data_IF_263279484393
#
_entry.id   IF_263279484393
#
_cell.length_a   1.000
_cell.length_b   1.000
_cell.length_c   1.000
_cell.angle_alpha   90.00
_cell.angle_beta   90.00
_cell.angle_gamma   90.00
#
_symmetry.space_group_name_H-M   'P 1'
#
loop_
_entity.id
_entity.type
_entity.pdbx_description
1 polymer ?
#
# COMPACT_ATOMS: atom_id res chain seq x y z
N UNK A 1 0.51 -4.30 12.82
CA UNK A 1 -0.52 -4.22 13.17
C UNK A 1 -0.93 -3.94 11.71
N UNK A 2 -2.54 -4.30 11.50
CA UNK A 2 -3.60 -3.98 10.19
C UNK A 2 -3.67 -2.67 10.73
N UNK A 3 -4.49 -2.09 9.50
CA UNK A 3 -5.25 -0.75 9.40
C UNK A 3 -6.41 -0.49 7.86
N UNK A 4 -6.66 0.11 8.26
CA UNK A 4 -7.75 0.42 6.80
C UNK A 4 -7.22 2.21 6.34
N UNK A 5 -6.66 1.79 4.76
CA UNK A 5 -6.86 3.13 3.98
C UNK A 5 -8.05 3.73 3.95
N UNK A 6 -8.48 4.88 4.33
CA UNK A 6 -9.86 5.66 4.08
C UNK A 6 -9.89 6.71 3.34
N UNK A 7 -10.08 6.75 2.03
CA UNK A 7 -9.50 8.42 1.63
C UNK A 7 -10.17 8.21 0.11
N UNK A 8 -9.60 9.03 -1.08
CA UNK A 8 -10.31 9.63 -2.00
C UNK A 8 -10.85 10.84 -1.92
N UNK A 9 -10.77 11.78 -0.86
CA UNK A 9 -10.96 13.01 -0.78
C UNK A 9 -10.19 14.06 -1.53
N UNK A 10 -10.44 15.43 -1.54
CA UNK A 10 -9.41 16.44 -1.93
C UNK A 10 -8.30 16.52 -1.25
N UNK A 11 -6.97 16.97 -1.66
CA UNK A 11 -6.02 16.67 -0.81
C UNK A 11 -5.64 18.27 0.01
N UNK A 12 -6.94 19.38 -0.77
CA UNK A 12 -6.94 20.54 0.28
C UNK A 12 -7.86 20.38 1.30
N UNK A 13 -8.23 19.21 1.63
CA UNK A 13 -8.96 19.27 3.34
C UNK A 13 -7.85 18.97 4.30
N UNK A 14 -8.77 19.65 5.09
CA UNK A 14 -7.42 19.54 6.63
C UNK A 14 -7.73 18.37 7.27
N UNK A 15 -7.08 17.89 8.54
CA UNK A 15 -7.11 16.55 9.05
C UNK A 15 -8.76 16.26 9.98
N UNK A 16 -9.17 17.25 10.53
CA UNK A 16 -10.38 17.79 11.03
C UNK A 16 -11.72 17.54 10.20
N UNK A 17 -11.67 18.16 9.29
CA UNK A 17 -12.22 18.32 8.00
C UNK A 17 -12.74 16.51 7.03
N UNK A 18 -11.69 16.06 7.32
CA UNK A 18 -11.61 14.88 6.91
C UNK A 18 -12.15 13.70 7.69
N UNK A 19 -11.48 13.68 8.74
CA UNK A 19 -12.43 13.30 10.07
C UNK A 19 -14.02 13.57 10.19
N UNK A 20 -14.28 14.39 9.97
CA UNK A 20 -15.73 14.69 10.31
C UNK A 20 -16.37 13.99 8.94
N UNK A 21 -16.24 14.53 7.88
CA UNK A 21 -16.74 13.69 6.74
C UNK A 21 -16.68 12.20 6.78
N UNK A 22 -15.10 11.36 7.03
CA UNK A 22 -15.45 10.24 7.67
C UNK A 22 -16.49 9.95 8.97
N UNK A 23 -16.15 10.03 9.96
CA UNK A 23 -17.37 9.80 10.54
C UNK A 23 -18.80 9.93 10.02
N UNK A 24 -19.22 11.03 9.27
CA UNK A 24 -20.62 11.05 8.92
C UNK A 24 -20.75 9.99 7.82
N UNK A 25 -20.12 9.55 6.74
CA UNK A 25 -19.95 8.09 6.57
C UNK A 25 -20.08 6.93 6.69
N UNK A 26 -19.37 6.69 8.28
CA UNK A 26 -19.33 5.91 8.48
C UNK A 26 -20.85 5.41 9.59
N UNK A 27 -21.25 6.56 9.82
CA UNK A 27 -22.29 6.82 10.21
C UNK A 27 -23.51 6.50 9.65
N UNK A 28 -23.67 6.97 8.28
CA UNK A 28 -24.64 7.11 7.15
C UNK A 28 -24.82 5.57 6.96
N UNK A 29 -23.59 4.91 6.48
CA UNK A 29 -23.30 4.24 5.86
C UNK A 29 -23.72 2.87 6.82
N UNK A 30 -23.04 2.63 8.13
CA UNK A 30 -23.69 1.65 9.16
C UNK A 30 -22.42 1.00 9.54
N UNK A 31 -21.36 1.77 9.48
CA UNK A 31 -19.74 0.97 9.09
C UNK A 31 -19.20 0.38 9.75
N UNK A 32 -18.82 -0.50 10.31
CA UNK A 32 -18.43 -1.73 11.36
C UNK A 32 -17.00 -0.54 11.77
N UNK A 33 -16.86 0.77 11.81
CA UNK A 33 -15.27 0.72 12.07
C UNK A 33 -15.17 1.69 12.95
N UNK A 34 -13.95 1.76 13.84
CA UNK A 34 -13.86 2.55 14.97
C UNK A 34 -12.76 3.67 14.37
N UNK A 35 -12.93 5.27 14.74
CA UNK A 35 -12.77 6.14 14.05
C UNK A 35 -11.67 6.57 14.93
N UNK A 36 -11.67 6.26 16.13
CA UNK A 36 -11.08 7.00 17.49
C UNK A 36 -9.99 7.07 17.13
N UNK A 37 -8.99 6.22 16.71
CA UNK A 37 -7.88 6.85 16.26
C UNK A 37 -7.13 6.36 14.96
N UNK A 38 -8.21 6.96 14.21
CA UNK A 38 -8.20 7.38 13.05
C UNK A 38 -6.87 8.40 13.02
N UNK A 39 -6.32 8.72 11.77
CA UNK A 39 -5.24 10.02 11.59
C UNK A 39 -4.73 10.14 10.64
N UNK A 40 -4.44 11.19 9.88
CA UNK A 40 -4.15 11.38 8.53
C UNK A 40 -2.49 11.44 8.92
N UNK A 41 -1.79 10.71 7.63
CA UNK A 41 -0.39 10.75 8.19
C UNK A 41 0.39 12.12 7.03
N UNK A 42 0.13 13.23 7.95
CA UNK A 42 0.91 14.48 7.22
C UNK A 42 -0.36 15.58 6.24
N UNK A 43 -0.15 16.45 6.30
CA UNK A 43 -0.90 17.57 5.75
C UNK A 43 -1.28 16.88 4.45
N UNK A 44 -2.51 17.57 4.04
CA UNK A 44 -3.29 17.31 2.63
C UNK A 44 -2.83 16.01 1.50
N UNK A 45 -3.28 14.68 2.66
CA UNK A 45 -3.32 13.90 1.75
C UNK A 45 -4.65 13.05 1.34
N UNK A 46 -5.91 13.93 1.59
CA UNK A 46 -6.93 13.02 1.18
C UNK A 46 -7.30 11.97 1.89
N UNK A 47 -6.92 11.28 2.56
CA UNK A 47 -6.87 10.28 3.55
C UNK A 47 -6.31 9.81 4.68
N UNK A 48 -7.59 8.69 5.39
CA UNK A 48 -6.93 8.37 6.68
C UNK A 48 -6.65 7.07 6.38
N UNK A 49 -5.95 6.96 7.85
CA UNK A 49 -5.06 5.63 8.35
C UNK A 49 -6.13 5.26 9.49
N UNK A 50 -6.82 4.35 9.86
CA UNK A 50 -7.76 3.62 10.87
C UNK A 50 -6.95 2.23 11.35
N UNK A 51 -6.45 2.16 12.34
CA UNK A 51 -5.94 1.27 12.78
C UNK A 51 -7.14 0.21 13.12
N UNK A 52 -7.03 -0.70 13.08
CA UNK A 52 -8.10 -2.21 13.36
C UNK A 52 -7.22 -2.22 15.06
N UNK A 53 -8.47 -2.51 15.42
CA UNK A 53 -8.00 -3.18 16.60
C UNK A 53 -9.20 -4.82 16.85
N UNK A 54 -8.67 -5.58 17.52
CA UNK A 54 -9.41 -6.58 17.76
C UNK A 54 -10.76 -6.11 19.06
N UNK A 55 -11.94 -6.62 18.79
CA UNK A 55 -12.67 -6.80 20.04
C UNK A 55 -12.40 -7.77 21.18
N UNK A 56 -13.08 -7.40 22.13
CA UNK A 56 -13.04 -8.51 23.21
C UNK A 56 -13.83 -9.98 22.91
N UNK A 57 -12.76 -10.62 22.51
CA UNK A 57 -13.71 -12.25 21.85
C UNK A 57 -13.42 -12.07 20.41
N UNK A 58 -13.33 -10.88 19.75
CA UNK A 58 -12.88 -11.00 18.04
C UNK A 58 -11.19 -11.67 17.89
N UNK A 59 -11.17 -12.96 17.00
CA UNK A 59 -9.86 -13.52 16.81
C UNK A 59 -9.78 -12.67 15.56
N UNK A 60 -8.33 -13.03 14.72
CA UNK A 60 -8.04 -12.60 14.00
C UNK A 60 -8.86 -12.51 12.19
N UNK A 61 -9.31 -13.65 12.59
CA UNK A 61 -10.02 -14.02 11.16
C UNK A 61 -11.48 -13.19 11.44
N UNK A 62 -11.87 -13.21 12.16
CA UNK A 62 -13.50 -12.10 12.28
C UNK A 62 -13.03 -10.65 12.39
N UNK A 63 -11.88 -10.39 12.85
CA UNK A 63 -11.33 -8.68 12.68
C UNK A 63 -10.98 -8.81 10.89
N UNK A 64 -10.92 -9.09 9.91
CA UNK A 64 -10.69 -9.44 9.00
C UNK A 64 -11.54 -9.39 8.13
N UNK A 65 -13.03 -10.25 8.43
CA UNK A 65 -13.83 -10.31 7.92
C UNK A 65 -14.81 -9.30 7.76
N UNK A 66 -14.83 -8.37 9.50
CA UNK A 66 -15.26 -7.19 9.52
C UNK A 66 -14.62 -5.71 8.64
N UNK A 67 -13.46 -6.25 8.55
CA UNK A 67 -12.73 -5.27 7.57
C UNK A 67 -13.14 -5.50 6.21
N UNK A 68 -13.21 -6.60 5.79
CA UNK A 68 -13.67 -7.10 4.34
C UNK A 68 -15.28 -6.60 4.24
N UNK A 69 -15.82 -6.74 4.47
CA UNK A 69 -17.63 -6.48 4.55
C UNK A 69 -17.29 -4.95 4.58
N UNK A 70 -16.35 -4.28 5.57
CA UNK A 70 -16.84 -2.63 5.18
C UNK A 70 -16.10 -1.85 4.05
N UNK A 71 -14.92 -2.98 3.63
CA UNK A 71 -14.44 -2.43 2.15
C UNK A 71 -15.32 -2.91 1.47
N UNK A 72 -16.30 -3.72 0.96
CA UNK A 72 -17.64 -4.44 0.32
C UNK A 72 -18.44 -3.13 -0.20
N UNK A 73 -18.52 -2.78 1.49
CA UNK A 73 -20.14 -1.61 1.51
C UNK A 73 -19.61 -0.52 0.72
N UNK A 74 -18.34 -0.03 0.74
CA UNK A 74 -17.66 1.22 0.30
C UNK A 74 -17.57 1.07 -0.88
N UNK A 75 -17.01 -0.06 -1.77
CA UNK A 75 -17.41 -0.43 -3.30
C UNK A 75 -18.36 -0.28 -3.92
N UNK A 76 -19.27 -1.19 -3.16
CA UNK A 76 -20.56 -1.18 -4.11
C UNK A 76 -21.24 0.61 -3.73
N UNK A 77 -21.06 1.26 -2.89
CA UNK A 77 -21.78 2.65 -3.26
C UNK A 77 -21.20 3.75 -4.06
N UNK A 78 -19.94 3.62 -3.69
CA UNK A 78 -19.25 4.12 -4.82
C UNK A 78 -19.34 5.72 -4.84
N UNK A 79 -19.63 6.28 -4.24
CA UNK A 79 -19.59 7.49 -3.82
C UNK A 79 -18.28 8.67 -4.40
N UNK A 80 -19.56 9.38 -5.31
CA UNK A 80 -18.35 10.41 -5.57
C UNK A 80 -17.81 11.39 -4.64
N UNK A 81 -16.78 11.75 -4.19
CA UNK A 81 -16.06 12.53 -3.54
C UNK A 81 -16.16 14.33 -3.35
N UNK A 82 -16.50 14.55 -5.12
CA UNK A 82 -16.57 16.04 -5.27
C UNK A 82 -15.54 16.53 -5.49
N UNK A 83 -14.28 15.64 -5.46
CA UNK A 83 -13.04 15.88 -6.20
C UNK A 83 -12.82 14.95 -7.42
N UNK A 84 -11.64 15.44 -7.95
CA UNK A 84 -11.49 14.67 -9.06
C UNK A 84 -9.49 13.88 -9.11
N UNK A 85 -9.47 12.75 -9.69
CA UNK A 85 -8.64 12.05 -9.52
C UNK A 85 -7.56 12.13 -10.79
N UNK A 86 -6.43 12.05 -10.42
CA UNK A 86 -4.90 12.33 -11.54
C UNK A 86 -5.12 12.00 -12.53
N UNK A 87 -6.48 10.93 -13.12
CA UNK A 87 -6.96 11.23 -14.71
C UNK A 87 -8.05 11.77 -14.99
N UNK A 88 -8.50 13.12 -14.09
CA UNK A 88 -9.45 13.97 -14.59
C UNK A 88 -10.84 13.20 -14.13
N UNK A 89 -11.30 12.18 -13.93
CA UNK A 89 -12.43 11.71 -13.70
C UNK A 89 -12.71 12.04 -11.66
N UNK A 90 -14.22 11.79 -11.75
CA UNK A 90 -14.62 12.15 -10.51
C UNK A 90 -13.85 11.27 -9.58
N UNK A 91 -13.49 11.89 -8.52
CA UNK A 91 -12.60 11.27 -7.39
C UNK A 91 -13.67 9.87 -6.56
N UNK A 92 -13.31 8.67 -6.45
CA UNK A 92 -14.45 7.74 -5.46
C UNK A 92 -13.78 7.63 -4.39
N UNK A 93 -14.80 7.58 -3.53
CA UNK A 93 -14.29 6.94 -1.77
C UNK A 93 -14.02 5.47 -1.96
N UNK A 94 -12.67 5.39 -1.35
CA UNK A 94 -11.86 4.29 -1.38
C UNK A 94 -11.61 3.99 -0.29
N UNK A 95 -11.86 2.53 0.15
CA UNK A 95 -11.71 2.13 1.97
C UNK A 95 -11.29 1.08 1.46
N UNK A 96 -9.86 0.54 2.26
CA UNK A 96 -8.77 -0.44 1.42
C UNK A 96 -7.73 -1.08 2.60
N UNK A 97 -7.79 -2.25 2.99
CA UNK A 97 -7.21 -3.00 3.82
C UNK A 97 -5.56 -2.75 3.79
N UNK A 98 -4.84 -2.05 4.53
CA UNK A 98 -3.18 -2.12 4.79
C UNK A 98 -2.35 -3.47 4.78
N UNK A 99 -1.24 -3.31 3.80
CA UNK A 99 -0.80 -4.18 3.77
C UNK A 99 -0.57 -5.12 5.50
N UNK A 100 -0.56 -6.49 5.15
CA UNK A 100 0.42 -6.81 6.21
C UNK A 100 1.45 -6.78 6.66
N UNK A 101 2.04 -6.97 8.03
CA UNK A 101 3.39 -7.05 8.32
C UNK A 101 4.47 -7.56 7.75
N UNK A 102 3.92 -8.65 6.81
CA UNK A 102 4.57 -9.72 6.13
C UNK A 102 4.49 -9.46 4.76
N UNK A 103 3.65 -8.50 4.44
CA UNK A 103 3.57 -8.02 2.81
C UNK A 103 3.99 -6.52 2.98
N UNK A 104 4.06 -6.24 4.06
CA UNK A 104 5.31 -4.71 4.21
C UNK A 104 6.98 -5.06 4.27
N UNK A 105 6.75 -6.37 4.75
CA UNK A 105 8.59 -6.70 4.85
C UNK A 105 8.82 -6.89 3.85
N UNK A 106 8.00 -7.96 2.68
CA UNK A 106 8.47 -8.31 1.51
C UNK A 106 8.44 -7.11 0.36
N UNK A 107 7.59 -5.67 0.39
CA UNK A 107 7.30 -4.65 0.22
C UNK A 107 9.07 -4.02 0.13
N UNK A 108 9.24 -3.65 1.13
CA UNK A 108 10.81 -3.40 1.57
C UNK A 108 11.62 -3.85 1.26
N UNK A 109 11.84 -4.91 1.14
CA UNK A 109 13.33 -6.02 0.74
C UNK A 109 12.94 -6.08 -0.80
N UNK A 110 12.06 -6.05 -1.19
CA UNK A 110 11.51 -5.42 -3.44
C UNK A 110 11.88 -4.37 -3.23
N UNK A 111 12.09 -3.14 -2.13
CA UNK A 111 11.78 -1.55 -2.19
C UNK A 111 13.66 -1.68 -1.96
N UNK A 112 14.40 -2.18 -1.71
CA UNK A 112 15.51 -2.24 -1.40
C UNK A 112 16.64 -2.90 -2.26
N UNK A 113 15.92 -3.91 -2.87
CA UNK A 113 16.69 -4.36 -4.03
C UNK A 113 16.46 -4.03 -5.39
N UNK A 114 15.72 -3.30 -5.62
CA UNK A 114 15.27 -2.18 -6.32
C UNK A 114 16.55 -1.09 -6.67
N UNK A 115 16.13 -0.59 -5.73
CA UNK A 115 17.28 0.44 -5.27
C UNK A 115 18.54 0.17 -5.62
N UNK A 116 18.87 -0.58 -5.33
CA UNK A 116 20.20 -1.32 -5.31
C UNK A 116 21.12 -1.62 -6.75
N UNK A 117 20.35 -2.03 -7.39
CA UNK A 117 20.18 -2.51 -8.71
C UNK A 117 19.90 -0.94 -9.52
N UNK A 118 19.37 0.02 -9.03
CA UNK A 118 19.64 0.95 -10.18
C UNK A 118 20.72 2.01 -9.52
N UNK A 119 20.85 1.76 -8.13
CA UNK A 119 22.30 2.75 -7.62
C UNK A 119 23.30 1.94 -8.24
N UNK A 120 23.36 0.54 -8.07
CA UNK A 120 24.61 -0.17 -9.27
C UNK A 120 24.54 -0.16 -10.52
N UNK A 121 23.98 0.46 -11.61
CA UNK A 121 23.70 0.03 -12.56
C UNK A 121 24.57 1.28 -13.12
N UNK A 122 25.02 1.07 -13.91
CA UNK A 122 26.11 2.24 -14.39
C UNK A 122 25.20 3.25 -15.52
N UNK A 123 25.80 4.76 -15.51
CA UNK A 123 24.48 5.93 -15.98
C UNK A 123 23.98 5.22 -17.26
N UNK A 124 24.90 4.88 -17.95
CA UNK A 124 24.54 4.30 -19.19
C UNK A 124 23.72 3.47 -19.67
N UNK A 125 23.78 2.32 -18.44
CA UNK A 125 22.71 1.43 -18.52
C UNK A 125 21.55 1.57 -17.92
N UNK A 126 21.11 2.57 -18.22
CA UNK A 126 19.50 3.11 -18.35
C UNK A 126 18.47 2.20 -18.71
N UNK A 127 18.78 1.77 -19.63
CA UNK A 127 17.83 0.75 -20.57
C UNK A 127 17.52 -0.78 -19.84
N UNK A 128 18.10 -0.55 -18.46
CA UNK A 128 18.10 -1.94 -17.55
C UNK A 128 16.16 -1.66 -17.57
N UNK A 129 14.88 -2.49 -17.87
CA UNK A 129 13.53 -2.49 -17.62
C UNK A 129 13.59 -2.80 -15.83
N UNK A 130 13.66 -2.35 -14.88
CA UNK A 130 13.78 -2.86 -13.18
C UNK A 130 11.97 -3.17 -13.19
N UNK A 131 11.57 -4.64 -13.31
CA UNK A 131 10.18 -4.43 -13.01
C UNK A 131 9.94 -4.71 -11.43
N UNK A 132 9.03 -5.01 -10.57
CA UNK A 132 8.74 -5.18 -9.95
C UNK A 132 7.66 -5.81 -9.23
N UNK A 133 7.45 -6.57 -8.95
CA UNK A 133 5.79 -7.75 -8.62
C UNK A 133 6.20 -7.76 -6.97
N UNK A 134 5.77 -6.61 -6.30
CA UNK A 134 5.32 -6.63 -4.80
C UNK A 134 4.32 -7.61 -4.04
N UNK A 135 3.68 -8.10 -5.20
CA UNK A 135 2.88 -9.18 -4.65
C UNK A 135 3.30 -10.71 -4.75
N UNK A 136 3.89 -10.56 -5.50
CA UNK A 136 5.02 -12.03 -5.66
C UNK A 136 6.21 -12.10 -5.24
N UNK A 137 7.15 -10.82 -4.59
CA UNK A 137 7.52 -10.29 -4.00
C UNK A 137 9.39 -10.94 -5.20
N UNK A 138 8.79 -11.01 -6.51
CA UNK A 138 10.03 -11.09 -7.41
C UNK A 138 10.51 -9.85 -8.36
N UNK A 139 11.53 -9.68 -8.76
CA UNK A 139 12.43 -8.76 -9.17
C UNK A 139 12.60 -8.95 -10.60
N UNK A 140 12.15 -8.37 -11.48
CA UNK A 140 12.92 -8.80 -13.09
C UNK A 140 14.00 -7.36 -13.69
N UNK A 141 14.56 -8.03 -14.09
CA UNK A 141 15.67 -7.21 -15.16
C UNK A 141 15.86 -8.10 -16.48
N UNK A 142 14.97 -6.56 -17.25
CA UNK A 142 14.93 -7.00 -18.72
C UNK A 142 14.62 -8.33 -18.79
N UNK A 143 13.43 -8.92 -18.41
CA UNK A 143 13.00 -10.12 -18.75
C UNK A 143 13.13 -11.43 -18.10
N UNK A 144 14.70 -11.06 -17.63
CA UNK A 144 14.96 -12.32 -16.46
C UNK A 144 14.60 -12.03 -15.18
N UNK A 145 13.95 -12.94 -14.59
CA UNK A 145 13.58 -13.31 -12.79
C UNK A 145 15.00 -13.35 -11.53
N UNK A 146 15.24 -12.12 -10.73
CA UNK A 146 16.18 -12.26 -10.15
C UNK A 146 15.73 -13.37 -9.48
N UNK A 147 16.33 -14.31 -8.64
CA UNK A 147 15.90 -15.64 -7.34
C UNK A 147 15.76 -14.60 -5.98
N UNK A 148 15.54 -14.93 -5.72
CA UNK A 148 15.55 -14.61 -4.20
C UNK A 148 16.27 -14.36 -3.19
N UNK A 149 16.95 -15.67 -3.53
CA UNK A 149 18.20 -16.20 -2.85
C UNK A 149 19.83 -15.04 -3.22
N UNK A 150 19.77 -14.27 -4.37
CA UNK A 150 20.74 -13.30 -5.25
C UNK A 150 20.54 -11.93 -4.06
N UNK A 151 19.18 -11.97 -3.86
CA UNK A 151 18.93 -10.76 -2.98
C UNK A 151 18.91 -10.88 -1.50
N UNK A 152 19.98 -11.98 -1.43
CA UNK A 152 20.46 -12.23 0.18
C UNK A 152 22.07 -11.53 0.16
N UNK A 153 21.49 -10.15 0.64
CA UNK A 153 22.83 -9.60 1.04
C UNK A 153 23.65 -10.34 1.70
N UNK A 154 25.04 -10.21 0.71
CA UNK A 154 26.16 -10.70 1.79
C UNK A 154 26.21 -9.78 3.12
N UNK A 155 26.78 -10.20 3.80
CA UNK A 155 27.18 -9.40 5.01
C UNK A 155 27.63 -7.71 5.03
N UNK A 156 27.63 -7.60 3.74
CA UNK A 156 28.18 -6.30 3.17
C UNK A 156 27.43 -5.67 1.48
N UNK A 157 26.28 -5.71 1.74
CA UNK A 157 25.33 -5.54 0.73
C UNK A 157 25.62 -5.00 -0.60
N UNK A 158 26.00 -5.82 -1.07
CA UNK A 158 26.45 -6.00 -2.56
C UNK A 158 25.53 -7.33 -2.99
N UNK A 159 24.73 -6.82 -4.26
CA UNK A 159 24.21 -7.47 -5.34
C UNK A 159 24.96 -8.30 -6.50
N UNK A 160 25.56 -9.33 -6.51
CA UNK A 160 26.26 -9.58 -7.30
C UNK A 160 25.25 -9.74 -8.89
N UNK A 161 26.21 -8.58 -9.45
CA UNK A 161 25.52 -8.22 -10.93
C UNK A 161 26.34 -9.92 -11.74
N UNK A 162 27.14 -9.96 -11.92
CA UNK A 162 27.72 -11.43 -12.79
C UNK A 162 26.94 -12.86 -12.00
N UNK A 163 26.82 -13.01 -11.13
CA UNK A 163 25.58 -14.09 -10.77
C UNK A 163 24.45 -14.31 -11.63
N UNK A 164 23.75 -12.83 -12.40
CA UNK A 164 22.64 -12.63 -12.58
C UNK A 164 23.14 -12.63 -14.54
N UNK A 165 24.21 -12.48 -15.31
CA UNK A 165 24.57 -12.45 -16.06
C UNK A 165 24.88 -13.22 -16.71
N UNK A 166 25.68 -15.11 -15.95
CA UNK A 166 26.33 -16.25 -16.42
C UNK A 166 25.53 -17.05 -17.54
N UNK A 167 26.19 -16.72 -18.45
CA UNK A 167 25.70 -18.13 -19.53
C UNK A 167 24.76 -18.10 -20.58
N UNK A 168 25.53 -17.45 -21.37
CA UNK A 168 25.01 -17.79 -23.05
C UNK A 168 25.66 -19.38 -23.29
#
# INVERSE_FOLDING_TARGET
RWALIFGGWSTDLDEEEVLGKARKLVADLSLDIDLGKAFMPGKQKGFLIVPLQPRTGEDRAKLQRRAIASVQIIRKVALPTGGTDKSGRPAKLRLAISKSPEQRRRTRQMSKSKRAVLEGADKNARSLAVRADYKSGTLWLDARKIPRTSAATSAYGWLDVEAVSGHG
#
